data_IF_143896774648
#
_entry.id   IF_143896774648
#
_cell.length_a   1.000
_cell.length_b   1.000
_cell.length_c   1.000
_cell.angle_alpha   90.00
_cell.angle_beta   90.00
_cell.angle_gamma   90.00
#
_symmetry.space_group_name_H-M   'P 1'
#
loop_
_entity.id
_entity.type
_entity.pdbx_description
1 polymer ?
#
# COMPACT_ATOMS: atom_id res chain seq x y z
N UNK A 1 9.95 -0.21 24.98
CA UNK A 1 9.25 0.10 23.64
C UNK A 1 8.14 1.37 24.04
N UNK A 2 7.98 2.15 25.22
CA UNK A 2 7.43 3.26 25.00
C UNK A 2 7.96 4.49 24.70
N UNK A 3 9.18 4.88 24.41
CA UNK A 3 9.50 5.75 23.92
C UNK A 3 9.34 6.10 22.28
N UNK A 4 9.24 4.64 21.70
CA UNK A 4 9.35 4.69 20.34
C UNK A 4 7.89 4.65 19.93
N UNK A 5 6.90 4.33 20.59
CA UNK A 5 5.45 4.83 20.41
C UNK A 5 4.99 6.26 20.60
N UNK A 6 5.86 6.74 21.78
CA UNK A 6 5.55 8.11 21.67
C UNK A 6 5.93 9.22 20.61
N UNK A 7 7.04 8.93 20.38
CA UNK A 7 7.79 9.70 19.29
C UNK A 7 6.87 9.37 17.98
N UNK A 8 6.48 7.98 17.46
CA UNK A 8 5.53 8.20 16.41
C UNK A 8 4.44 8.80 16.76
N UNK A 9 3.53 8.84 18.13
CA UNK A 9 2.61 9.69 17.89
C UNK A 9 2.45 10.92 17.81
N UNK A 10 3.62 11.71 18.28
CA UNK A 10 4.39 13.31 18.11
C UNK A 10 4.64 13.24 16.43
N UNK A 11 5.10 12.39 15.95
CA UNK A 11 5.24 12.85 14.73
C UNK A 11 3.95 12.38 13.52
N UNK A 12 3.29 11.40 13.86
CA UNK A 12 2.10 11.65 13.03
C UNK A 12 0.64 12.99 13.56
N UNK A 13 0.94 13.04 14.63
CA UNK A 13 0.09 14.57 15.37
C UNK A 13 0.58 15.62 14.50
N UNK A 14 2.46 16.26 14.31
CA UNK A 14 2.81 16.67 13.57
C UNK A 14 2.01 16.80 12.13
N UNK A 15 2.21 15.87 11.78
CA UNK A 15 2.00 15.49 10.03
C UNK A 15 0.85 15.70 9.74
N UNK A 16 0.28 15.53 10.70
CA UNK A 16 -1.74 16.01 10.58
C UNK A 16 -2.09 17.11 10.95
N UNK A 17 -1.30 18.00 11.94
CA UNK A 17 -1.29 19.73 11.92
C UNK A 17 -0.78 20.38 10.95
N UNK A 18 0.58 19.91 10.64
CA UNK A 18 1.02 20.24 9.33
C UNK A 18 -0.17 20.47 7.63
N UNK A 19 -0.74 19.21 7.88
CA UNK A 19 -1.87 19.10 6.58
C UNK A 19 -3.16 19.96 6.86
N UNK A 20 -2.86 20.32 8.53
CA UNK A 20 -4.47 20.81 8.65
C UNK A 20 -4.81 22.60 8.02
N UNK A 21 -3.09 22.86 8.76
CA UNK A 21 -2.61 24.48 8.45
C UNK A 21 -2.69 24.92 7.07
N UNK A 22 -2.41 24.26 6.07
CA UNK A 22 -2.79 24.23 4.81
C UNK A 22 -4.08 23.84 4.11
N UNK A 23 -4.76 23.51 4.93
CA UNK A 23 -6.21 23.20 4.54
C UNK A 23 -6.50 21.90 3.56
N UNK A 24 -5.24 21.14 3.21
CA UNK A 24 -5.13 20.22 2.42
C UNK A 24 -5.85 18.58 2.84
N UNK A 25 -6.24 18.18 4.28
CA UNK A 25 -6.55 17.35 4.83
C UNK A 25 -7.83 16.50 4.25
N UNK A 26 -8.94 17.51 3.74
CA UNK A 26 -10.05 16.36 3.33
C UNK A 26 -9.64 16.06 1.65
N UNK A 27 -8.70 16.90 0.77
CA UNK A 27 -8.08 16.22 -0.29
C UNK A 27 -7.38 15.10 -0.33
N UNK A 28 -6.11 15.10 0.81
CA UNK A 28 -5.94 13.86 0.85
C UNK A 28 -6.51 12.44 1.22
N UNK A 29 -7.43 13.03 1.98
CA UNK A 29 -8.64 11.74 2.94
C UNK A 29 -9.06 11.42 1.27
N UNK A 30 -9.41 12.38 0.73
CA UNK A 30 -10.15 11.97 -0.90
C UNK A 30 -9.38 11.11 -1.96
N UNK A 31 -7.74 11.59 -2.11
CA UNK A 31 -6.44 10.81 -2.59
C UNK A 31 -6.51 9.06 -1.85
N UNK A 32 -6.31 8.94 -0.48
CA UNK A 32 -6.53 8.03 -0.07
C UNK A 32 -7.49 7.04 -0.29
N UNK A 33 -8.65 7.43 -0.16
CA UNK A 33 -9.47 6.87 -0.38
C UNK A 33 -9.60 6.42 -1.81
N UNK A 34 -9.40 7.12 -3.07
CA UNK A 34 -9.80 6.92 -4.51
C UNK A 34 -8.43 5.55 -4.53
N UNK A 35 -7.32 5.88 -4.12
CA UNK A 35 -6.59 4.82 -4.11
C UNK A 35 -6.33 3.46 -3.71
N UNK A 36 -7.42 3.27 -2.53
CA UNK A 36 -7.88 2.09 -1.67
C UNK A 36 -9.52 1.85 -1.99
N UNK A 37 -10.14 2.51 -2.99
CA UNK A 37 -11.20 2.14 -3.54
C UNK A 37 -10.80 1.58 -5.03
N UNK A 38 -9.62 1.98 -5.75
CA UNK A 38 -9.29 1.86 -6.77
C UNK A 38 -8.86 0.08 -6.90
N UNK A 39 -7.84 -0.43 -5.96
CA UNK A 39 -7.83 -1.87 -5.68
C UNK A 39 -9.32 -2.79 -5.81
N UNK A 40 -10.08 -1.84 -4.71
CA UNK A 40 -11.34 -3.14 -4.85
C UNK A 40 -11.74 -2.84 -6.22
N UNK A 41 -11.67 -2.05 -6.63
CA UNK A 41 -12.63 -2.15 -8.26
C UNK A 41 -11.90 -2.94 -9.23
N UNK A 42 -10.18 -3.28 -8.98
CA UNK A 42 -9.55 -3.60 -9.57
C UNK A 42 -9.92 -5.79 -9.40
N UNK A 43 -9.96 -6.04 -8.15
CA UNK A 43 -10.48 -6.88 -7.65
C UNK A 43 -12.06 -7.44 -7.66
N UNK A 44 -12.73 -6.56 -7.79
CA UNK A 44 -14.12 -6.86 -8.63
C UNK A 44 -14.18 -7.08 -9.97
N UNK A 45 -13.56 -6.32 -10.48
CA UNK A 45 -13.42 -6.58 -12.24
C UNK A 45 -12.68 -7.95 -12.51
N UNK A 46 -11.40 -8.36 -11.73
CA UNK A 46 -11.01 -9.54 -11.87
C UNK A 46 -12.12 -10.63 -11.81
N UNK A 47 -12.96 -10.80 -10.66
CA UNK A 47 -14.20 -11.62 -10.84
C UNK A 47 -15.15 -11.61 -11.58
N UNK A 48 -15.41 -10.33 -12.49
CA UNK A 48 -16.58 -10.09 -12.96
C UNK A 48 -15.45 -10.55 -14.55
N UNK A 49 -14.84 -10.32 -14.78
CA UNK A 49 -13.82 -10.89 -16.51
C UNK A 49 -13.39 -11.85 -16.55
N UNK A 50 -13.26 -12.26 -15.31
CA UNK A 50 -13.02 -14.32 -15.23
C UNK A 50 -11.57 -13.90 -15.08
N UNK A 51 -10.97 -13.72 -14.91
CA UNK A 51 -9.61 -13.33 -13.88
C UNK A 51 -9.76 -13.49 -12.63
N UNK A 52 -10.32 -13.57 -11.86
CA UNK A 52 -10.58 -14.44 -10.66
C UNK A 52 -10.22 -15.60 -9.92
N UNK A 53 -9.87 -15.52 -9.28
CA UNK A 53 -9.49 -16.81 -8.65
C UNK A 53 -10.66 -18.26 -8.25
N UNK A 54 -10.22 -19.05 -9.27
CA UNK A 54 -11.19 -20.33 -9.68
C UNK A 54 -11.71 -21.47 -8.68
N UNK A 55 -10.86 -21.45 -7.19
CA UNK A 55 -10.84 -22.55 -6.16
C UNK A 55 -11.39 -21.91 -4.69
N UNK A 56 -12.09 -22.49 -4.21
CA UNK A 56 -12.98 -21.90 -3.29
C UNK A 56 -12.18 -21.24 -2.09
N UNK A 57 -10.93 -21.57 -1.82
CA UNK A 57 -9.70 -20.93 -0.74
C UNK A 57 -9.42 -19.67 -1.61
N UNK A 58 -8.69 -19.77 -2.72
CA UNK A 58 -8.24 -18.18 -3.29
C UNK A 58 -9.19 -17.17 -3.39
N UNK A 59 -10.47 -17.61 -4.03
CA UNK A 59 -11.49 -16.99 -3.76
C UNK A 59 -12.08 -16.49 -3.06
N UNK A 60 -12.31 -16.95 -1.77
CA UNK A 60 -12.55 -16.41 -0.20
C UNK A 60 -11.58 -14.96 -0.03
N UNK A 61 -10.40 -15.66 -0.20
CA UNK A 61 -8.98 -14.47 0.30
C UNK A 61 -9.38 -13.60 -0.93
N UNK A 62 -9.34 -13.05 -2.11
CA UNK A 62 -9.71 -12.58 -3.07
C UNK A 62 -11.34 -11.38 -2.42
N UNK A 63 -12.24 -12.02 -1.87
CA UNK A 63 -13.51 -11.51 -1.65
C UNK A 63 -13.12 -10.74 -0.03
N UNK A 64 -12.48 -11.37 0.59
CA UNK A 64 -12.06 -10.94 1.86
C UNK A 64 -11.57 -9.69 1.57
N UNK A 65 -10.59 -9.72 1.00
CA UNK A 65 -9.87 -8.54 0.54
C UNK A 65 -10.07 -7.30 -0.20
N UNK A 66 -11.07 -8.02 -1.21
CA UNK A 66 -11.94 -6.47 -1.89
C UNK A 66 -12.95 -6.18 -0.97
N UNK A 67 -13.34 -6.72 -0.19
CA UNK A 67 -14.38 -6.36 0.68
C UNK A 67 -13.89 -5.28 2.08
N UNK A 68 -12.58 -6.07 2.12
CA UNK A 68 -11.94 -5.18 3.16
C UNK A 68 -11.31 -3.78 2.46
N UNK A 69 -11.08 -3.89 1.22
CA UNK A 69 -10.60 -2.29 0.30
C UNK A 69 -11.87 -1.51 0.35
N UNK A 70 -13.12 -1.93 -0.04
CA UNK A 70 -14.22 -0.82 0.08
C UNK A 70 -14.23 -0.37 1.81
N UNK A 71 -14.64 -1.30 2.31
CA UNK A 71 -14.80 -0.95 3.84
C UNK A 71 -14.06 -0.09 4.62
N UNK A 72 -12.39 -0.32 4.45
CA UNK A 72 -11.52 0.54 4.41
C UNK A 72 -11.73 2.14 3.09
N UNK A 73 -11.84 2.05 2.25
CA UNK A 73 -11.63 3.16 1.36
C UNK A 73 -12.81 4.34 1.36
N UNK A 74 -14.25 3.64 1.74
CA UNK A 74 -15.29 4.26 2.44
C UNK A 74 -15.26 4.80 3.25
N UNK A 75 -14.34 4.19 4.59
CA UNK A 75 -14.19 4.88 6.26
C UNK A 75 -13.30 6.02 5.37
N UNK A 76 -12.38 6.02 4.59
CA UNK A 76 -11.33 7.27 4.07
C UNK A 76 -12.14 8.25 3.57
N UNK A 77 -13.45 7.89 2.96
CA UNK A 77 -14.28 9.02 2.47
C UNK A 77 -15.19 9.84 3.70
N UNK A 78 -16.05 8.99 4.72
CA UNK A 78 -17.32 9.51 5.39
C UNK A 78 -16.60 9.11 6.30
N UNK A 79 -15.60 8.74 7.19
CA UNK A 79 -15.31 8.45 8.44
C UNK A 79 -14.37 9.51 8.90
N UNK A 80 -14.04 9.57 10.36
CA UNK A 80 -13.38 10.55 10.89
C UNK A 80 -11.46 10.54 10.10
N UNK A 81 -10.45 11.38 10.48
CA UNK A 81 -9.27 11.01 10.20
C UNK A 81 -9.06 9.98 11.27
N UNK A 82 -7.90 9.31 10.70
CA UNK A 82 -7.45 8.19 11.61
C UNK A 82 -7.03 8.35 12.80
N UNK A 83 -6.99 7.74 13.90
CA UNK A 83 -5.84 8.01 14.93
C UNK A 83 -4.60 6.99 14.22
N UNK A 84 -3.00 7.20 15.05
CA UNK A 84 -2.17 6.80 14.48
C UNK A 84 -2.19 5.05 14.85
N UNK A 85 -3.11 4.46 15.73
CA UNK A 85 -3.38 2.69 15.39
C UNK A 85 -4.18 2.50 14.69
N UNK A 86 -5.47 3.53 14.24
CA UNK A 86 -6.28 2.99 13.59
C UNK A 86 -5.51 2.85 11.78
N UNK A 87 -4.48 3.84 11.52
CA UNK A 87 -3.29 4.43 10.31
C UNK A 87 -2.45 3.44 10.06
N UNK A 88 -2.33 2.86 11.41
CA UNK A 88 -1.14 1.60 10.97
C UNK A 88 -1.87 0.41 10.80
N UNK A 89 -3.01 0.05 11.41
CA UNK A 89 -3.92 -1.16 11.08
C UNK A 89 -4.22 -0.77 9.49
N UNK A 90 -4.80 -0.26 9.45
CA UNK A 90 -5.14 0.39 7.71
C UNK A 90 -3.74 0.09 6.57
N UNK A 91 -2.20 0.62 7.16
CA UNK A 91 -1.65 -0.23 6.19
C UNK A 91 -0.99 -1.39 6.28
N UNK A 92 -0.76 -2.30 7.65
CA UNK A 92 -0.71 -3.17 7.76
C UNK A 92 -2.36 -4.61 6.97
N UNK A 93 -3.27 -4.30 6.98
CA UNK A 93 -4.67 -4.75 6.36
C UNK A 93 -4.28 -4.69 4.97
N UNK A 94 -3.94 -3.21 4.35
CA UNK A 94 -3.94 -2.86 3.15
C UNK A 94 -2.45 -4.09 2.31
N UNK A 95 -1.68 -3.59 3.13
CA UNK A 95 -0.67 -4.70 2.78
C UNK A 95 -1.00 -5.98 2.43
N UNK A 96 -1.28 -6.68 3.52
CA UNK A 96 -2.03 -8.05 3.31
C UNK A 96 -3.02 -8.32 1.90
N UNK A 97 -3.79 -7.64 2.39
CA UNK A 97 -4.99 -7.31 1.19
C UNK A 97 -4.47 -7.38 -0.21
N UNK A 98 -3.37 -6.34 -0.38
CA UNK A 98 -2.96 -6.44 -1.47
C UNK A 98 -2.23 -8.03 -2.30
N UNK A 99 -0.92 -8.16 -1.33
CA UNK A 99 -0.28 -9.08 -1.48
C UNK A 99 -1.54 -10.23 -1.97
N UNK A 100 -2.20 -10.68 -0.79
CA UNK A 100 -3.18 -11.71 -0.92
C UNK A 100 -4.13 -11.86 -1.85
N UNK A 101 -4.56 -10.73 -2.39
CA UNK A 101 -5.59 -10.41 -3.72
C UNK A 101 -4.80 -11.28 -5.12
N UNK A 102 -3.45 -10.17 -5.11
CA UNK A 102 -2.55 -10.53 -5.82
C UNK A 102 -2.12 -11.73 -6.43
N UNK A 103 -1.67 -12.64 -5.47
CA UNK A 103 -1.28 -13.96 -5.43
C UNK A 103 -1.71 -15.15 -5.66
N UNK A 104 -3.33 -14.27 -5.57
CA UNK A 104 -4.81 -15.52 -5.89
C UNK A 104 -4.81 -15.44 -7.27
N UNK A 105 -4.90 -13.92 -7.60
CA UNK A 105 -5.71 -13.89 -8.87
C UNK A 105 -4.98 -14.55 -10.42
N UNK A 106 -5.60 -14.68 -11.15
CA UNK A 106 -6.05 -15.84 -12.46
C UNK A 106 -5.72 -14.69 -13.46
N UNK A 107 -4.64 -13.89 -13.36
CA UNK A 107 -4.06 -13.03 -14.57
C UNK A 107 -3.27 -13.56 -15.06
N UNK A 108 -2.98 -12.91 -16.31
CA UNK A 108 -1.22 -12.88 -16.89
C UNK A 108 -0.29 -12.86 -16.09
N UNK A 109 0.74 -13.54 -16.11
CA UNK A 109 1.82 -13.51 -14.57
C UNK A 109 2.39 -12.49 -14.44
N UNK A 110 2.58 -11.23 -15.93
CA UNK A 110 3.06 -9.92 -16.06
C UNK A 110 1.98 -9.17 -15.70
N UNK A 111 0.58 -9.10 -15.70
CA UNK A 111 0.17 -8.34 -14.74
C UNK A 111 -0.27 -8.65 -13.51
N UNK A 112 0.14 -9.72 -12.82
CA UNK A 112 0.02 -10.48 -11.47
C UNK A 112 1.43 -9.60 -10.79
N UNK A 113 2.61 -9.40 -11.19
CA UNK A 113 3.40 -8.65 -10.94
C UNK A 113 3.48 -7.20 -10.99
N UNK A 114 2.70 -6.61 -12.03
CA UNK A 114 2.52 -5.07 -11.86
C UNK A 114 1.35 -4.42 -10.84
N UNK A 115 0.61 -5.38 -10.49
CA UNK A 115 -0.55 -5.43 -9.33
C UNK A 115 -0.12 -4.96 -8.24
N UNK A 116 0.86 -5.17 -7.96
CA UNK A 116 2.30 -4.82 -7.03
C UNK A 116 2.19 -3.64 -6.29
N UNK A 117 2.42 -2.40 -7.82
CA UNK A 117 2.42 -1.14 -7.42
C UNK A 117 1.47 -0.12 -6.73
N UNK A 118 0.50 -1.22 -6.51
CA UNK A 118 -0.80 -0.78 -5.59
C UNK A 118 -0.37 -0.11 -4.06
N UNK A 119 1.36 -1.18 -3.71
CA UNK A 119 1.91 -0.84 -2.41
C UNK A 119 2.97 0.82 -2.78
N UNK A 120 3.33 1.32 -3.84
CA UNK A 120 3.49 2.37 -3.55
C UNK A 120 2.72 3.58 -3.09
N UNK A 121 1.15 3.66 -3.28
CA UNK A 121 0.19 4.37 -2.87
C UNK A 121 0.22 4.34 -1.50
N UNK A 122 0.05 3.09 -0.59
CA UNK A 122 0.19 2.92 0.97
C UNK A 122 1.23 3.51 0.92
N UNK A 123 2.79 3.25 0.52
CA UNK A 123 4.04 3.84 0.76
C UNK A 123 4.01 5.17 0.85
N UNK A 124 3.34 6.11 -0.08
CA UNK A 124 3.21 7.45 -0.24
C UNK A 124 2.62 8.16 1.38
N UNK A 125 1.37 7.36 1.59
CA UNK A 125 0.74 7.80 2.98
C UNK A 125 2.09 7.45 4.41
N UNK A 126 2.40 6.49 4.17
CA UNK A 126 3.73 5.47 5.17
C UNK A 126 4.95 6.64 5.43
N UNK A 127 5.13 7.16 3.92
CA UNK A 127 6.30 7.96 3.80
C UNK A 127 6.13 8.90 4.70
N UNK A 128 4.73 10.18 4.24
CA UNK A 128 4.66 11.14 5.34
C UNK A 128 4.51 10.94 6.82
N UNK A 129 3.47 10.15 7.16
CA UNK A 129 2.72 10.07 8.01
C UNK A 129 3.46 9.50 9.32
N UNK A 130 4.11 8.06 8.80
CA UNK A 130 4.97 7.16 9.88
C UNK A 130 6.60 7.85 9.86
N UNK A 131 6.86 7.10 11.44
CA UNK A 131 8.00 7.44 11.76
C UNK A 131 9.08 6.20 11.09
N UNK A 132 10.39 5.91 11.07
CA UNK A 132 11.12 5.70 10.71
C UNK A 132 10.88 4.05 10.28
N UNK A 133 10.99 3.64 11.69
CA UNK A 133 10.68 1.66 11.75
C UNK A 133 9.35 1.72 10.86
N UNK A 134 8.66 2.28 10.67
CA UNK A 134 7.07 1.96 10.54
C UNK A 134 6.73 1.68 8.62
N UNK A 135 7.73 3.09 8.34
CA UNK A 135 8.24 2.84 7.38
C UNK A 135 9.17 1.64 6.57
N UNK A 136 10.53 1.61 7.34
CA UNK A 136 10.90 0.31 7.27
C UNK A 136 10.67 -0.79 7.22
N UNK A 137 9.40 -1.13 8.21
CA UNK A 137 8.50 -2.33 7.91
C UNK A 137 8.05 -2.58 6.28
N UNK A 138 6.73 -1.22 6.06
CA UNK A 138 6.55 -1.18 5.21
C UNK A 138 7.61 -1.36 3.70
N UNK A 139 8.18 -0.75 3.84
CA UNK A 139 9.30 -0.85 2.46
C UNK A 139 9.88 -2.92 2.47
N UNK A 140 10.56 -2.99 3.44
CA UNK A 140 10.75 -4.58 3.33
C UNK A 140 9.50 -5.15 3.17
N UNK A 141 8.27 -5.17 3.73
CA UNK A 141 7.68 -6.05 3.43
C UNK A 141 7.10 -5.71 1.93
N UNK A 142 6.74 -4.70 1.24
CA UNK A 142 6.23 -4.87 -0.04
C UNK A 142 7.22 -5.53 -0.71
N UNK A 143 8.72 -4.95 -0.88
CA UNK A 143 9.94 -5.65 -1.56
C UNK A 143 10.07 -6.93 -1.30
N UNK A 144 9.94 -7.48 -0.34
CA UNK A 144 9.96 -9.06 -0.46
C UNK A 144 8.62 -9.58 -0.93
N UNK A 145 7.36 -9.08 -0.63
CA UNK A 145 6.10 -9.38 -1.30
C UNK A 145 6.22 -9.36 -3.28
N UNK A 146 6.41 -8.05 -3.38
CA UNK A 146 6.86 -7.78 -4.69
C UNK A 146 7.73 -8.70 -5.38
N UNK A 147 9.10 -9.33 -4.86
CA UNK A 147 10.15 -9.80 -5.43
C UNK A 147 9.43 -11.90 -5.10
N UNK A 148 8.63 -11.43 -3.87
CA UNK A 148 8.31 -13.27 -3.77
C UNK A 148 7.47 -13.57 -5.50
N UNK A 149 6.40 -12.50 -5.33
CA UNK A 149 5.82 -12.62 -6.73
C UNK A 149 6.11 -12.59 -7.60
N UNK A 150 7.68 -11.73 -8.43
CA UNK A 150 8.52 -11.81 -9.47
C UNK A 150 9.36 -13.48 -9.41
N UNK A 151 9.70 -13.76 -7.88
CA UNK A 151 10.17 -15.09 -8.42
C UNK A 151 9.24 -16.51 -8.68
N UNK A 152 8.03 -16.05 -8.16
CA UNK A 152 6.63 -16.96 -8.24
C UNK A 152 6.38 -17.08 -10.00
N UNK A 153 5.96 -15.55 -10.81
CA UNK A 153 5.98 -15.80 -11.98
C UNK A 153 7.00 -16.45 -12.77
N UNK A 154 7.94 -15.99 -12.44
CA UNK A 154 9.24 -17.04 -13.14
C UNK A 154 9.55 -18.26 -13.33
N UNK A 155 9.18 -18.54 -11.89
CA UNK A 155 9.49 -20.38 -11.35
C UNK A 155 7.98 -21.26 -11.73
N UNK A 156 6.92 -20.59 -11.86
CA UNK A 156 5.76 -21.64 -12.07
C UNK A 156 4.84 -20.62 -12.98
N UNK A 157 5.35 -19.86 -14.12
CA UNK A 157 4.22 -19.68 -14.60
C UNK A 157 4.94 -18.74 -15.90
N UNK A 158 6.18 -19.70 -16.18
CA UNK A 158 7.18 -19.52 -17.37
C UNK A 158 7.31 -18.20 -18.07
N UNK A 159 7.20 -17.67 -17.17
CA UNK A 159 7.81 -16.16 -17.37
C UNK A 159 9.39 -15.59 -17.73
N UNK A 160 9.82 -15.10 -18.89
CA UNK A 160 11.40 -14.86 -18.82
C UNK A 160 11.74 -13.96 -17.89
N UNK A 161 12.79 -14.35 -17.22
CA UNK A 161 13.48 -13.46 -16.15
C UNK A 161 13.67 -11.89 -16.48
N UNK A 162 13.74 -11.99 -17.78
CA UNK A 162 13.86 -10.49 -18.36
C UNK A 162 12.14 -9.67 -18.13
N UNK A 163 11.80 -10.27 -18.64
CA UNK A 163 10.50 -9.67 -18.54
C UNK A 163 9.97 -9.19 -17.25
N UNK A 164 10.20 -10.27 -15.93
CA UNK A 164 9.94 -10.28 -14.83
C UNK A 164 10.50 -9.23 -14.39
N UNK A 165 12.25 -9.30 -14.31
CA UNK A 165 12.81 -8.21 -14.28
C UNK A 165 12.76 -6.25 -14.65
N UNK A 166 12.08 -6.01 -16.06
CA UNK A 166 11.16 -5.06 -16.38
C UNK A 166 10.24 -5.08 -15.99
N UNK A 167 9.73 -5.22 -14.91
CA UNK A 167 8.58 -4.65 -14.22
C UNK A 167 8.42 -4.73 -12.91
N UNK A 168 9.13 -5.52 -11.91
CA UNK A 168 9.99 -5.41 -10.75
C UNK A 168 10.72 -4.65 -10.38
N UNK A 169 11.73 -4.39 -11.63
CA UNK A 169 12.96 -3.04 -11.41
C UNK A 169 12.10 -1.70 -10.70
N UNK A 170 11.18 -1.12 -11.83
CA UNK A 170 10.69 0.05 -11.40
C UNK A 170 10.01 0.10 -10.28
N UNK A 171 8.72 -1.23 -10.06
CA UNK A 171 7.66 -1.17 -9.01
C UNK A 171 9.15 -1.27 -7.46
N UNK A 172 9.52 -2.15 -7.55
CA UNK A 172 10.46 -2.36 -6.02
C UNK A 172 11.75 -0.95 -6.11
N UNK A 173 11.80 -0.38 -6.72
CA UNK A 173 12.61 1.44 -7.06
C UNK A 173 11.72 2.15 -6.56
N UNK A 174 10.32 2.26 -6.68
CA UNK A 174 9.42 3.30 -6.63
C UNK A 174 8.77 2.69 -5.03
N UNK A 175 8.95 1.33 -5.02
CA UNK A 175 7.98 1.30 -3.55
C UNK A 175 9.69 1.74 -1.76
N UNK A 176 11.04 1.52 -2.85
CA UNK A 176 11.58 2.27 -1.55
C UNK A 176 12.10 3.85 -2.27
N UNK A 177 12.22 3.64 -3.23
CA UNK A 177 12.82 5.24 -3.72
C UNK A 177 12.17 6.32 -3.15
N UNK A 178 11.09 6.45 -3.94
CA UNK A 178 9.90 7.20 -3.80
C UNK A 178 9.11 7.68 -2.54
N UNK A 179 9.18 6.64 -1.74
CA UNK A 179 8.54 6.77 -0.41
C UNK A 179 9.70 7.23 0.18
N UNK A 180 11.09 7.15 0.44
CA UNK A 180 12.11 7.25 1.44
C UNK A 180 12.46 9.04 0.79
N UNK A 181 12.11 9.39 -0.35
CA UNK A 181 12.77 10.66 -0.70
C UNK A 181 11.52 11.58 0.13
N UNK A 182 9.95 11.24 -0.25
CA UNK A 182 9.09 11.27 0.56
C UNK A 182 9.23 12.08 1.94
N UNK A 183 9.44 10.69 2.50
CA UNK A 183 10.05 11.13 4.22
C UNK A 183 11.03 11.83 4.46
N UNK A 184 12.57 11.34 3.52
CA UNK A 184 13.13 12.48 4.42
C UNK A 184 12.89 14.29 3.92
N UNK A 185 12.13 13.96 2.84
CA UNK A 185 11.34 15.52 1.85
C UNK A 185 10.82 16.17 3.51
N UNK A 186 9.40 15.51 3.93
CA UNK A 186 8.98 15.89 4.66
C UNK A 186 10.07 15.94 6.12
N UNK A 187 10.68 15.31 6.63
CA UNK A 187 11.38 15.74 7.52
C UNK A 187 12.43 16.86 7.64
N UNK A 188 12.74 17.16 6.04
CA UNK A 188 14.16 18.28 6.18
C UNK A 188 12.95 19.52 6.67
N UNK A 189 11.39 19.50 5.85
CA UNK A 189 10.90 20.69 6.14
C UNK A 189 10.59 20.70 7.70
N UNK A 190 10.67 19.78 8.52
CA UNK A 190 10.58 19.98 9.49
C UNK A 190 11.47 20.73 10.65
N UNK A 191 12.82 20.37 9.84
CA UNK A 191 13.77 20.67 10.95
C UNK A 191 14.06 21.91 10.36
N UNK A 192 13.43 22.69 9.48
CA UNK A 192 13.47 24.45 8.80
C UNK A 192 12.36 25.15 10.06
N UNK A 193 12.13 24.72 10.63
CA UNK A 193 11.10 25.44 11.98
C UNK A 193 10.68 24.81 13.37
N UNK A 194 12.18 24.03 13.83
CA UNK A 194 13.05 24.10 14.86
C UNK A 194 13.90 24.85 15.23
#
# INVERSE_FOLDING_TARGET
MTSALTSSEVHYEWAVDAMESLAVKGIVKVVIAFATLAMAVVVTLEMVFGYGATTPIPSAVQWISMMTAYAMGLFWLFGPWPTLNQAFAFVTIANIAIFSATIVADFPPEITLGKTAFFIEIGMFVGFFFEKWMLAAHILLCVAATTFIAVYVVAYKDVAVLMSFVVWSPVVVSIGGFVLLLHFAARSMRLEFE
#
